data_IF_237238026243
#
_entry.id   IF_237238026243
#
_cell.length_a   1.000
_cell.length_b   1.000
_cell.length_c   1.000
_cell.angle_alpha   90.00
_cell.angle_beta   90.00
_cell.angle_gamma   90.00
#
_symmetry.space_group_name_H-M   'P 1'
#
loop_
_entity.id
_entity.type
_entity.pdbx_description
1 polymer ?
#
# COMPACT_ATOMS: atom_id res chain seq x y z
N UNK A 1 0.38 4.69 -20.35
CA UNK A 1 1.44 5.08 -19.68
C UNK A 1 2.65 5.88 -20.58
N UNK A 2 3.16 6.94 -20.05
CA UNK A 2 4.47 7.53 -20.34
C UNK A 2 5.22 7.30 -19.14
N UNK A 3 6.91 6.63 -19.79
CA UNK A 3 7.94 7.10 -18.60
C UNK A 3 8.69 8.52 -19.21
N UNK A 4 9.36 9.26 -17.85
CA UNK A 4 9.56 10.13 -17.66
C UNK A 4 10.89 10.42 -17.37
N UNK A 5 11.68 9.19 -16.83
CA UNK A 5 13.21 9.10 -15.98
C UNK A 5 13.14 7.87 -16.41
N UNK A 6 14.48 7.29 -16.46
CA UNK A 6 14.90 5.90 -16.15
C UNK A 6 16.12 5.62 -15.72
N UNK A 7 16.75 4.69 -14.68
CA UNK A 7 17.92 4.86 -13.90
C UNK A 7 18.09 3.10 -13.72
N UNK A 8 19.44 2.77 -14.14
CA UNK A 8 19.74 1.75 -13.86
C UNK A 8 20.40 2.09 -12.32
N UNK A 9 20.24 0.80 -11.84
CA UNK A 9 20.80 1.04 -9.93
C UNK A 9 22.05 0.31 -10.11
N UNK A 10 23.15 0.04 -9.06
CA UNK A 10 24.30 -0.47 -8.54
C UNK A 10 23.37 -1.82 -8.11
N UNK A 11 22.23 -2.22 -7.92
CA UNK A 11 22.03 -3.76 -7.48
C UNK A 11 21.20 -4.53 -8.45
N UNK A 12 21.43 -3.83 -9.74
CA UNK A 12 20.67 -4.36 -11.06
C UNK A 12 19.21 -4.11 -11.42
N UNK A 13 18.10 -3.54 -10.39
CA UNK A 13 17.20 -2.84 -10.66
C UNK A 13 17.18 -1.84 -11.48
N UNK A 14 16.31 -1.58 -12.68
CA UNK A 14 15.99 -0.71 -13.64
C UNK A 14 14.62 -0.07 -12.58
N UNK A 15 14.71 1.25 -12.39
CA UNK A 15 13.49 2.29 -11.56
C UNK A 15 13.75 3.33 -12.89
N UNK A 16 12.21 3.07 -13.04
CA UNK A 16 11.83 4.16 -14.09
C UNK A 16 10.52 4.94 -13.41
N UNK A 17 10.19 6.15 -13.61
CA UNK A 17 9.04 7.10 -13.28
C UNK A 17 8.06 6.92 -14.66
N UNK A 18 7.28 7.16 -14.00
CA UNK A 18 6.21 7.62 -15.47
C UNK A 18 4.65 8.34 -14.80
N UNK A 19 4.05 8.46 -15.71
CA UNK A 19 2.44 9.59 -15.55
C UNK A 19 1.76 8.79 -16.38
N UNK A 20 0.37 8.52 -15.89
CA UNK A 20 -0.61 8.18 -16.43
C UNK A 20 -1.78 9.22 -16.11
N UNK A 21 -2.18 9.98 -17.24
CA UNK A 21 -2.98 10.89 -17.17
C UNK A 21 -2.08 11.86 -16.10
N UNK A 22 -3.19 11.77 -14.94
CA UNK A 22 -2.30 12.64 -13.75
C UNK A 22 -1.84 12.35 -12.63
N UNK A 23 -1.78 10.55 -12.98
CA UNK A 23 -1.21 9.79 -11.83
C UNK A 23 0.06 9.58 -12.10
N UNK A 24 1.42 10.57 -11.35
CA UNK A 24 2.70 10.21 -11.33
C UNK A 24 2.53 8.78 -10.26
N UNK A 25 3.87 7.99 -11.42
CA UNK A 25 4.55 6.66 -10.29
C UNK A 25 5.64 6.34 -10.98
N UNK A 26 5.97 5.17 -9.91
CA UNK A 26 7.24 4.50 -10.16
C UNK A 26 7.50 3.24 -9.93
N UNK A 27 8.35 2.45 -10.71
CA UNK A 27 7.92 1.02 -11.65
C UNK A 27 9.30 0.66 -11.40
N UNK A 28 9.55 -0.73 -10.40
CA UNK A 28 10.75 -0.97 -10.46
C UNK A 28 11.02 -2.51 -11.22
N UNK A 29 11.57 -2.76 -11.51
CA UNK A 29 12.00 -4.09 -12.39
C UNK A 29 13.18 -4.38 -12.18
N UNK A 30 13.73 -6.17 -12.60
CA UNK A 30 15.07 -6.32 -12.72
C UNK A 30 15.03 -7.28 -14.03
N UNK A 31 15.49 -7.05 -15.04
CA UNK A 31 15.86 -7.81 -16.24
C UNK A 31 14.63 -7.64 -16.81
N UNK A 32 14.41 -8.35 -17.91
CA UNK A 32 13.27 -8.00 -19.43
C UNK A 32 12.27 -9.44 -19.32
N UNK A 33 12.26 -10.15 -18.17
CA UNK A 33 11.50 -11.36 -17.55
C UNK A 33 10.69 -10.92 -17.14
N UNK A 34 9.42 -11.50 -18.14
CA UNK A 34 7.97 -11.42 -17.08
C UNK A 34 8.30 -11.41 -15.50
N UNK A 35 7.71 -10.85 -14.92
CA UNK A 35 7.82 -11.14 -13.43
C UNK A 35 6.64 -10.68 -12.92
N UNK A 36 6.51 -10.98 -11.90
CA UNK A 36 4.94 -10.74 -10.76
C UNK A 36 5.25 -9.75 -10.28
N UNK A 37 3.88 -8.88 -10.35
CA UNK A 37 3.36 -7.60 -10.34
C UNK A 37 3.34 -7.52 -8.27
N UNK A 38 4.04 -6.76 -7.19
CA UNK A 38 3.66 -6.22 -6.85
C UNK A 38 3.21 -4.77 -6.49
N UNK A 39 1.45 -4.06 -6.32
CA UNK A 39 1.18 -3.34 -5.86
C UNK A 39 1.56 -1.97 -4.87
N UNK A 40 2.72 -1.49 -4.69
CA UNK A 40 3.56 -0.76 -2.79
C UNK A 40 2.65 0.51 -3.10
N UNK A 41 1.23 0.73 -1.95
CA UNK A 41 0.90 1.45 -1.91
C UNK A 41 1.14 2.42 -0.34
N UNK A 42 1.69 3.60 -0.41
CA UNK A 42 1.62 4.37 0.95
C UNK A 42 0.97 4.72 1.37
N UNK A 43 1.54 5.14 2.81
CA UNK A 43 0.16 5.44 3.78
C UNK A 43 0.11 6.95 3.74
N UNK A 44 -0.66 7.78 4.62
CA UNK A 44 -1.47 8.64 4.71
C UNK A 44 -0.14 9.82 4.88
N UNK A 45 -0.19 10.96 4.57
CA UNK A 45 0.77 11.94 4.79
C UNK A 45 2.29 11.74 4.16
N UNK A 46 1.90 10.19 3.23
CA UNK A 46 3.92 9.89 2.68
C UNK A 46 2.69 9.66 1.09
N UNK A 47 4.77 9.67 0.37
CA UNK A 47 4.49 9.73 -1.46
C UNK A 47 5.10 8.10 -1.70
N UNK A 48 5.01 8.05 -3.01
CA UNK A 48 5.78 6.88 -3.94
C UNK A 48 6.80 6.74 -3.86
N UNK A 49 8.13 7.74 -3.20
CA UNK A 49 9.32 7.75 -3.10
C UNK A 49 9.47 7.86 -1.57
N UNK A 50 9.15 7.66 -0.91
CA UNK A 50 9.13 7.15 0.35
C UNK A 50 10.22 6.66 0.82
N UNK A 51 10.95 6.59 1.69
CA UNK A 51 12.43 6.46 1.55
C UNK A 51 12.36 4.28 2.02
N UNK A 52 11.05 4.23 2.60
CA UNK A 52 10.81 2.67 3.58
C UNK A 52 10.17 1.86 2.46
N UNK A 53 9.54 2.68 1.46
CA UNK A 53 8.52 2.22 0.48
C UNK A 53 9.67 2.40 -0.79
N UNK A 54 10.65 2.60 -0.99
CA UNK A 54 11.55 2.51 -1.97
C UNK A 54 12.59 1.45 -1.78
N UNK A 55 12.84 1.52 -0.47
CA UNK A 55 13.88 0.28 -0.21
C UNK A 55 13.40 -0.78 -0.28
N UNK A 56 11.69 -1.03 -0.16
CA UNK A 56 10.79 -2.50 -0.16
C UNK A 56 10.97 -3.04 -1.61
N UNK A 57 10.77 -1.92 -2.10
CA UNK A 57 10.54 -2.07 -3.60
C UNK A 57 11.69 -2.65 -4.33
N UNK A 58 13.24 -1.83 -3.93
CA UNK A 58 14.36 -2.17 -4.73
C UNK A 58 14.79 -3.51 -3.98
N UNK A 59 14.60 -3.91 -2.73
CA UNK A 59 14.80 -5.39 -1.89
C UNK A 59 14.01 -6.23 -2.97
N UNK A 60 12.72 -6.09 -3.18
CA UNK A 60 11.57 -7.22 -3.45
C UNK A 60 12.31 -7.28 -4.99
N UNK A 61 13.01 -6.31 -5.76
CA UNK A 61 13.10 -6.38 -7.14
C UNK A 61 14.32 -6.98 -7.15
N UNK A 62 15.31 -6.66 -6.30
CA UNK A 62 16.95 -7.15 -6.59
C UNK A 62 16.90 -8.58 -5.79
N UNK A 63 16.56 -8.80 -4.72
CA UNK A 63 16.28 -9.99 -4.51
C UNK A 63 15.21 -11.16 -4.51
N UNK A 64 14.33 -10.90 -4.78
CA UNK A 64 13.18 -11.43 -5.19
C UNK A 64 12.86 -11.71 -6.64
N UNK A 65 13.10 -11.03 -7.62
CA UNK A 65 12.73 -10.33 -9.07
C UNK A 65 11.19 -10.20 -9.10
N UNK A 66 10.84 -9.90 -8.36
CA UNK A 66 9.16 -9.03 -8.40
C UNK A 66 9.66 -7.86 -8.79
N UNK A 67 8.25 -7.32 -10.21
CA UNK A 67 8.43 -5.76 -10.45
C UNK A 67 7.53 -5.24 -8.95
N UNK A 68 8.10 -4.00 -8.90
CA UNK A 68 7.34 -3.09 -7.76
C UNK A 68 6.56 -1.87 -8.46
N UNK A 69 5.32 -1.39 -8.10
CA UNK A 69 5.07 -0.10 -8.49
C UNK A 69 3.94 0.56 -7.66
N UNK A 70 4.45 1.74 -7.10
CA UNK A 70 3.83 3.03 -6.45
C UNK A 70 3.29 3.89 -7.15
N UNK A 71 2.23 4.62 -7.16
CA UNK A 71 2.00 5.77 -7.29
C UNK A 71 1.75 6.85 -6.45
N UNK A 72 1.61 8.20 -6.62
CA UNK A 72 0.87 8.82 -5.21
C UNK A 72 -0.72 9.12 -5.65
N UNK A 73 -1.19 8.79 -4.63
CA UNK A 73 -2.43 9.31 -4.18
C UNK A 73 -3.21 10.18 -4.58
N UNK A 74 -4.28 10.77 -4.70
CA UNK A 74 -4.60 12.42 -4.57
C UNK A 74 -4.61 12.92 -3.40
N UNK A 75 -3.80 14.23 -3.34
CA UNK A 75 -3.34 15.15 -2.39
C UNK A 75 -2.38 14.80 -1.95
N UNK A 76 -1.47 13.66 -2.60
CA UNK A 76 -0.05 12.91 -1.83
C UNK A 76 1.20 13.46 -2.60
N UNK A 77 2.01 13.64 -2.19
CA UNK A 77 3.48 13.09 -2.68
C UNK A 77 2.97 14.81 -4.02
N UNK A 78 3.31 14.59 -5.19
CA UNK A 78 3.59 15.58 -6.47
C UNK A 78 2.06 15.68 -6.46
N UNK A 79 1.00 15.20 -6.54
CA UNK A 79 0.06 16.05 -6.81
C UNK A 79 -0.65 16.98 -5.51
N UNK A 80 -1.56 18.18 -6.31
CA UNK A 80 -1.91 19.07 -5.59
C UNK A 80 -2.92 18.89 -4.48
N UNK A 81 -3.51 18.99 -3.19
CA UNK A 81 -4.18 18.70 -2.60
C UNK A 81 -5.34 19.94 -2.86
N UNK A 82 -6.57 19.80 -2.49
CA UNK A 82 -7.72 20.20 -2.62
C UNK A 82 -7.57 21.29 -1.41
N UNK A 83 -8.55 22.44 -1.40
CA UNK A 83 -8.86 22.98 -0.44
C UNK A 83 -9.76 22.79 1.36
N UNK A 84 -10.08 21.49 0.74
CA UNK A 84 -10.96 20.50 1.37
C UNK A 84 -9.91 19.40 2.03
N UNK A 85 -9.56 19.19 1.58
CA UNK A 85 -8.04 18.02 2.05
C UNK A 85 -7.54 18.70 2.93
N UNK A 86 -6.89 20.17 2.72
CA UNK A 86 -6.27 21.10 3.81
C UNK A 86 -7.02 21.63 4.78
N UNK A 87 -7.97 21.79 4.74
CA UNK A 87 -9.36 22.54 6.14
C UNK A 87 -8.95 20.77 7.04
N UNK A 88 -9.45 19.40 6.51
CA UNK A 88 -9.67 18.90 7.26
C UNK A 88 -8.22 17.98 7.92
N UNK A 89 -6.81 18.34 7.16
CA UNK A 89 -5.71 17.81 7.48
C UNK A 89 -5.52 19.63 9.04
N UNK A 90 -5.68 20.64 8.69
CA UNK A 90 -5.89 21.39 9.70
C UNK A 90 -6.31 20.65 10.95
N UNK A 91 -7.92 20.44 10.66
CA UNK A 91 -8.98 19.90 12.04
C UNK A 91 -8.43 18.91 12.35
N UNK A 92 -7.40 17.76 11.89
CA UNK A 92 -6.91 16.74 12.20
C UNK A 92 -5.74 17.40 13.26
N UNK A 93 -4.89 18.19 12.75
CA UNK A 93 -3.85 18.35 13.71
C UNK A 93 -4.61 18.94 15.01
N UNK A 94 -5.16 20.41 15.15
CA UNK A 94 -5.75 20.47 15.80
C UNK A 94 -6.63 20.04 16.91
N UNK A 95 -7.39 18.85 16.58
CA UNK A 95 -7.74 17.70 17.15
C UNK A 95 -6.69 16.82 17.90
N UNK A 96 -5.59 16.72 17.38
CA UNK A 96 -4.02 15.67 17.98
C UNK A 96 -3.96 16.81 19.08
N UNK A 97 -3.95 17.88 18.73
CA UNK A 97 -3.00 19.09 19.68
C UNK A 97 -4.58 19.37 21.31
N UNK A 98 -5.51 18.88 20.91
CA UNK A 98 -6.28 19.00 21.83
C UNK A 98 -7.11 18.01 22.51
N UNK A 99 -6.84 16.85 22.01
CA UNK A 99 -7.22 15.62 22.58
C UNK A 99 -8.65 15.20 22.02
N UNK A 100 -9.15 16.02 21.16
CA UNK A 100 -10.52 15.86 21.16
C UNK A 100 -10.38 14.71 19.66
N UNK A 101 -11.92 13.90 19.87
CA UNK A 101 -12.08 12.55 19.20
C UNK A 101 -11.37 13.03 17.17
N UNK A 102 -11.16 11.78 16.84
CA UNK A 102 -10.54 12.17 15.29
C UNK A 102 -10.92 11.19 14.45
N UNK A 103 -11.75 10.36 14.96
CA UNK A 103 -12.71 9.40 13.69
C UNK A 103 -13.34 10.06 12.88
N UNK A 104 -14.08 10.82 13.32
CA UNK A 104 -15.41 11.60 11.89
C UNK A 104 -14.15 12.60 11.10
N UNK A 105 -13.28 13.07 11.63
CA UNK A 105 -12.10 13.74 10.36
C UNK A 105 -11.44 12.72 9.65
N UNK A 106 -11.09 11.56 10.29
CA UNK A 106 -10.31 10.37 9.68
C UNK A 106 -11.17 10.24 8.69
N UNK A 107 -12.02 9.71 8.69
CA UNK A 107 -13.21 9.30 8.15
C UNK A 107 -13.27 10.36 6.81
N UNK A 108 -13.59 11.62 7.17
CA UNK A 108 -13.81 12.35 6.00
C UNK A 108 -12.15 12.94 5.30
N UNK A 109 -11.12 12.43 5.73
CA UNK A 109 -10.01 12.01 5.05
C UNK A 109 -9.79 10.66 4.19
N UNK A 110 -9.59 9.65 4.62
CA UNK A 110 -9.72 8.34 4.37
C UNK A 110 -10.99 7.60 3.22
N UNK A 111 -12.25 8.19 3.51
CA UNK A 111 -12.92 7.53 2.40
C UNK A 111 -13.00 8.28 1.59
N UNK A 112 -12.64 9.48 1.22
CA UNK A 112 -12.60 10.31 -0.27
C UNK A 112 -11.63 9.77 -0.57
N UNK A 113 -10.28 9.35 -0.03
CA UNK A 113 -8.98 9.12 -0.88
C UNK A 113 -8.98 7.69 -1.32
N UNK A 114 -9.45 6.56 -0.76
CA UNK A 114 -10.02 5.33 -1.09
C UNK A 114 -10.81 5.17 -2.58
N UNK A 115 -11.74 5.76 -1.97
CA UNK A 115 -13.11 6.05 -3.34
C UNK A 115 -11.80 6.61 -4.73
N UNK A 116 -11.01 7.26 -4.48
CA UNK A 116 -10.61 7.54 -5.66
C UNK A 116 -9.35 7.00 -5.92
N UNK A 117 -8.65 6.38 -5.12
CA UNK A 117 -7.21 5.84 -5.30
C UNK A 117 -7.48 4.65 -5.95
N UNK A 118 -8.51 3.96 -5.62
CA UNK A 118 -9.21 2.37 -5.96
C UNK A 118 -9.17 2.51 -7.68
N UNK A 119 -10.00 3.16 -7.92
CA UNK A 119 -10.04 3.20 -10.04
C UNK A 119 -8.75 3.87 -10.37
N UNK A 120 -7.99 4.53 -9.40
CA UNK A 120 -6.46 4.92 -10.48
C UNK A 120 -5.56 3.40 -10.30
N UNK A 121 -5.97 3.06 -8.82
CA UNK A 121 -4.84 1.53 -8.89
C UNK A 121 -5.64 0.95 -10.27
N UNK A 122 -6.94 0.76 -10.24
CA UNK A 122 -7.34 -0.10 -11.68
C UNK A 122 -6.73 0.15 -12.85
N UNK A 123 -6.53 1.24 -13.14
CA UNK A 123 -6.17 1.68 -14.26
C UNK A 123 -4.80 1.80 -14.52
N UNK A 124 -4.12 2.20 -13.46
CA UNK A 124 -2.56 2.24 -13.28
C UNK A 124 -2.26 0.22 -13.88
N UNK A 125 -2.74 -0.57 -13.06
CA UNK A 125 -2.72 -2.26 -12.89
C UNK A 125 -2.93 -2.34 -14.93
N UNK A 126 -3.87 -2.11 -15.33
CA UNK A 126 -4.23 -2.32 -16.34
C UNK A 126 -2.70 -1.70 -17.34
N UNK A 127 -2.41 -0.76 -16.91
CA UNK A 127 -1.43 -0.05 -18.01
C UNK A 127 -0.11 -0.75 -17.54
N UNK A 128 0.37 -1.34 -16.06
CA UNK A 128 1.22 -1.94 -16.04
C UNK A 128 1.05 -3.60 -16.62
N UNK A 129 0.32 -3.97 -16.55
CA UNK A 129 -0.27 -5.45 -17.34
C UNK A 129 0.30 -5.11 -18.86
N UNK A 130 0.51 -4.51 -19.79
CA UNK A 130 0.60 -4.62 -20.65
C UNK A 130 2.12 -4.55 -21.32
N UNK A 131 2.90 -4.26 -20.05
CA UNK A 131 4.34 -3.82 -20.53
C UNK A 131 5.06 -5.48 -20.62
N UNK A 132 5.47 -5.75 -21.09
CA UNK A 132 6.31 -6.76 -21.75
C UNK A 132 6.91 -7.68 -20.35
N UNK A 133 7.51 -7.00 -19.60
CA UNK A 133 8.38 -7.54 -18.20
C UNK A 133 7.49 -7.21 -17.34
N UNK A 134 6.18 -7.29 -17.26
CA UNK A 134 5.14 -7.54 -15.95
C UNK A 134 4.28 -8.67 -16.47
N UNK A 135 4.10 -9.74 -15.36
CA UNK A 135 3.41 -10.89 -15.62
C UNK A 135 3.60 -11.75 -14.62
N UNK A 136 2.05 -12.61 -14.54
CA UNK A 136 1.24 -13.25 -13.66
C UNK A 136 0.85 -12.70 -12.76
N UNK A 137 0.98 -13.51 -11.43
CA UNK A 137 -0.32 -12.84 -10.18
C UNK A 137 0.04 -11.38 -9.98
N UNK A 138 -0.42 -10.67 -9.45
CA UNK A 138 -0.37 -9.26 -9.09
C UNK A 138 -0.82 -9.72 -7.23
N UNK A 139 0.31 -9.08 -6.54
CA UNK A 139 -0.20 -8.69 -5.23
C UNK A 139 -0.09 -7.17 -4.33
N UNK A 140 -0.89 -6.54 -3.60
CA UNK A 140 -0.89 -5.79 -2.81
C UNK A 140 0.06 -5.74 -1.58
N UNK A 141 1.03 -4.53 -1.52
CA UNK A 141 1.04 -3.90 -0.08
C UNK A 141 0.91 -2.67 0.14
N UNK A 142 0.81 -2.22 1.34
CA UNK A 142 0.29 -0.99 2.01
C UNK A 142 -1.06 -0.39 2.58
N UNK A 143 -1.14 0.48 2.41
CA UNK A 143 -2.58 1.68 3.20
C UNK A 143 -3.32 0.41 2.70
N UNK A 144 -4.12 0.42 4.87
CA UNK A 144 -4.84 -1.07 4.63
C UNK A 144 -6.35 -0.70 3.85
N UNK A 145 -6.97 0.21 4.51
CA UNK A 145 -8.05 0.77 3.83
C UNK A 145 -8.59 0.65 2.31
N UNK A 146 -7.60 0.99 1.78
CA UNK A 146 -7.21 1.40 0.13
C UNK A 146 -7.01 0.14 -0.04
N UNK A 147 -6.40 -1.35 0.20
CA UNK A 147 -6.05 -2.84 0.09
C UNK A 147 -6.91 -3.35 0.13
N UNK A 148 -7.92 -3.50 1.36
CA UNK A 148 -9.04 -3.80 1.18
C UNK A 148 -10.40 -3.78 0.25
N UNK A 149 -10.35 -2.52 -0.08
CA UNK A 149 -11.16 -2.23 -1.12
C UNK A 149 -10.81 -2.79 -2.48
N UNK A 150 -9.31 -2.53 -2.90
CA UNK A 150 -8.28 -3.33 -3.68
C UNK A 150 -8.73 -5.13 -4.16
N UNK A 151 -8.31 -5.52 -2.77
CA UNK A 151 -8.85 -7.06 -2.94
C UNK A 151 -10.13 -7.30 -3.17
N UNK A 152 -11.13 -6.90 -2.82
CA UNK A 152 -13.07 -6.64 -3.09
C UNK A 152 -13.18 -6.45 -4.18
N UNK A 153 -12.67 -5.31 -5.07
CA UNK A 153 -13.26 -4.94 -6.24
C UNK A 153 -12.27 -5.25 -7.96
N UNK A 154 -11.05 -5.70 -7.17
CA UNK A 154 -10.10 -6.30 -8.19
C UNK A 154 -9.51 -7.61 -7.95
N UNK A 155 -10.42 -8.66 -9.14
CA UNK A 155 -9.53 -10.01 -8.75
C UNK A 155 -8.65 -10.74 -9.04
N UNK A 156 -7.68 -9.58 -10.29
CA UNK A 156 -6.33 -9.68 -10.26
C UNK A 156 -5.47 -10.01 -9.04
N UNK A 157 -5.15 -8.78 -8.13
CA UNK A 157 -5.34 -9.30 -6.76
C UNK A 157 -5.33 -10.33 -5.93
N UNK A 158 -4.21 -11.11 -6.20
CA UNK A 158 -3.90 -12.30 -5.47
C UNK A 158 -3.58 -12.87 -3.95
N UNK A 159 -2.88 -12.02 -3.40
CA UNK A 159 -2.11 -11.60 -2.20
C UNK A 159 -2.40 -10.32 -1.73
N UNK A 160 -2.12 -10.14 -0.53
CA UNK A 160 -2.23 -8.70 0.02
C UNK A 160 -1.39 -8.70 1.25
N UNK A 161 -0.53 -7.89 1.49
CA UNK A 161 0.42 -7.42 3.11
C UNK A 161 -0.22 -6.18 3.69
N UNK A 162 -0.89 -5.78 4.79
CA UNK A 162 -1.39 -4.92 5.13
C UNK A 162 -0.55 -4.44 6.39
N UNK A 163 -0.48 -2.89 6.60
CA UNK A 163 0.26 -2.74 7.69
C UNK A 163 -0.97 -2.43 8.70
N UNK A 164 -1.18 -2.43 10.00
CA UNK A 164 -2.17 -2.30 10.82
C UNK A 164 -1.45 -0.97 11.20
N UNK A 165 -0.95 0.02 10.94
CA UNK A 165 -0.87 1.63 11.90
C UNK A 165 -1.43 2.59 10.85
N UNK A 166 -2.74 1.87 10.33
CA UNK A 166 -3.32 3.13 9.46
C UNK A 166 -4.88 2.97 10.62
N UNK A 167 -5.50 4.12 10.55
CA UNK A 167 -7.53 4.44 10.43
C UNK A 167 -7.88 3.36 9.40
N UNK A 168 -8.36 2.32 9.89
CA UNK A 168 -9.52 2.04 8.42
C UNK A 168 -11.22 2.23 9.49
N UNK A 169 -12.03 3.42 7.98
CA UNK A 169 -12.92 3.59 8.11
C UNK A 169 -13.89 2.40 8.00
N UNK A 170 -15.18 2.64 8.77
CA UNK A 170 -15.86 1.74 9.04
C UNK A 170 -16.58 0.67 8.03
N UNK A 171 -16.68 1.41 6.60
CA UNK A 171 -17.31 0.86 5.47
C UNK A 171 -15.88 -0.34 5.40
N UNK A 172 -14.92 0.61 5.04
CA UNK A 172 -13.37 -0.83 4.74
C UNK A 172 -13.34 -1.83 5.49
N UNK A 173 -13.69 -1.69 6.65
CA UNK A 173 -14.05 -2.50 7.83
C UNK A 173 -14.64 -3.54 7.63
N UNK A 174 -16.27 -3.42 7.45
CA UNK A 174 -17.23 -4.18 7.37
C UNK A 174 -17.11 -4.66 5.37
N UNK A 175 -15.99 -4.30 4.46
CA UNK A 175 -15.76 -5.14 3.47
C UNK A 175 -14.65 -6.06 4.06
N UNK A 176 -13.68 -5.65 4.58
CA UNK A 176 -12.65 -6.77 4.79
C UNK A 176 -13.50 -8.35 5.16
N UNK A 177 -14.82 -8.53 5.78
CA UNK A 177 -15.04 -10.05 5.50
C UNK A 177 -14.88 -10.55 4.06
N UNK A 178 -15.25 -9.70 3.34
CA UNK A 178 -15.32 -10.24 1.82
C UNK A 178 -13.75 -10.44 1.08
N UNK A 179 -13.06 -9.73 1.63
CA UNK A 179 -11.42 -10.18 1.60
C UNK A 179 -11.16 -11.69 2.08
N UNK A 180 -10.70 -12.51 0.89
CA UNK A 180 -10.68 -14.06 1.11
C UNK A 180 -9.47 -14.62 0.53
N UNK A 181 -9.08 -13.93 -0.10
CA UNK A 181 -7.27 -14.10 -0.63
C UNK A 181 -6.28 -13.69 0.63
N UNK A 182 -5.14 -15.07 0.17
CA UNK A 182 -4.20 -14.60 1.52
C UNK A 182 -3.64 -13.42 1.72
N UNK A 183 -3.77 -13.70 3.05
CA UNK A 183 -3.03 -11.91 3.71
C UNK A 183 -1.98 -12.37 4.72
N UNK A 184 -1.08 -11.10 5.00
CA UNK A 184 -0.31 -10.68 5.58
C UNK A 184 -0.55 -9.69 6.82
N UNK A 185 -0.95 -9.79 7.88
CA UNK A 185 -1.28 -8.59 8.30
C UNK A 185 0.07 -8.19 9.31
N UNK A 186 0.57 -6.90 9.56
CA UNK A 186 1.76 -6.07 10.05
C UNK A 186 1.36 -5.10 11.19
N UNK A 187 0.99 -5.95 12.45
CA UNK A 187 0.98 -5.22 13.60
C UNK A 187 2.51 -4.45 14.80
N UNK A 188 2.34 -3.43 14.53
CA UNK A 188 3.10 -2.72 15.90
C UNK A 188 2.23 -2.64 16.94
N UNK A 189 3.06 -3.59 17.85
CA UNK A 189 2.28 -4.00 19.18
C UNK A 189 2.18 -2.69 20.21
N UNK A 190 3.32 -2.11 20.36
CA UNK A 190 3.42 -0.78 21.04
C UNK A 190 3.39 0.44 20.43
N UNK A 191 2.74 0.61 19.49
CA UNK A 191 1.68 1.66 18.75
C UNK A 191 0.79 2.68 19.24
N UNK A 192 1.62 3.54 20.09
CA UNK A 192 0.85 4.23 20.51
C UNK A 192 -0.10 5.57 19.55
N UNK A 193 -0.07 5.68 18.34
CA UNK A 193 -0.94 6.29 17.63
C UNK A 193 -2.08 5.30 16.98
N UNK A 194 -1.77 4.07 17.79
CA UNK A 194 -3.24 3.38 16.95
C UNK A 194 -3.41 2.50 17.96
N UNK A 195 -5.33 2.12 18.02
CA UNK A 195 -5.68 1.00 18.84
C UNK A 195 -5.11 -0.14 18.35
N UNK A 196 -4.77 -0.93 19.03
CA UNK A 196 -3.82 -2.55 18.93
C UNK A 196 -5.14 -3.03 18.94
N UNK A 197 -6.66 -3.06 19.60
CA UNK A 197 -7.53 -3.91 19.75
C UNK A 197 -8.19 -3.63 18.59
N UNK A 198 -8.54 -2.49 17.56
CA UNK A 198 -9.17 -2.09 16.60
C UNK A 198 -8.32 -2.68 15.47
N UNK A 199 -7.01 -3.11 15.71
CA UNK A 199 -6.23 -3.81 14.58
C UNK A 199 -6.74 -5.48 14.93
N UNK A 200 -6.71 -5.66 15.50
CA UNK A 200 -6.78 -7.60 16.22
C UNK A 200 -7.94 -7.81 15.57
N UNK A 201 -9.50 -7.05 15.57
CA UNK A 201 -10.38 -6.75 15.72
C UNK A 201 -10.51 -6.88 14.13
N UNK A 202 -10.03 -5.80 13.19
CA UNK A 202 -9.98 -5.82 11.31
C UNK A 202 -9.56 -7.52 11.71
N UNK A 203 -8.01 -8.03 11.87
CA UNK A 203 -7.19 -8.82 11.64
C UNK A 203 -8.29 -10.04 11.28
N UNK A 204 -9.80 -10.32 12.94
CA UNK A 204 -10.56 -11.23 12.65
C UNK A 204 -11.51 -11.23 11.85
N UNK A 205 -11.60 -9.76 11.23
CA UNK A 205 -12.85 -9.90 10.42
C UNK A 205 -12.96 -10.06 9.75
N UNK A 206 -10.89 -10.28 8.55
CA UNK A 206 -11.05 -10.54 7.29
C UNK A 206 -11.77 -11.85 7.01
N UNK A 207 -12.12 -11.65 5.70
CA UNK A 207 -12.94 -13.39 5.33
C UNK A 207 -11.86 -14.32 4.96
N UNK A 208 -10.52 -13.84 4.83
CA UNK A 208 -9.47 -15.27 3.96
C UNK A 208 -9.17 -16.51 5.21
N UNK A 209 -9.05 -17.56 4.70
CA UNK A 209 -8.77 -18.52 5.42
C UNK A 209 -7.24 -18.68 5.64
N UNK A 210 -6.79 -18.13 4.74
CA UNK A 210 -5.31 -17.79 4.53
C UNK A 210 -4.01 -16.62 5.43
N UNK A 211 -4.63 -16.38 6.47
CA UNK A 211 -4.18 -15.00 6.72
C UNK A 211 -3.28 -15.27 8.06
N UNK A 212 -2.01 -14.16 8.15
CA UNK A 212 -0.83 -14.47 8.84
C UNK A 212 -0.76 -12.88 10.05
N UNK A 213 -0.66 -13.26 11.36
CA UNK A 213 -0.52 -12.00 11.54
C UNK A 213 1.02 -12.10 12.39
N UNK A 214 1.57 -10.92 12.27
CA UNK A 214 3.34 -10.84 12.60
C UNK A 214 2.85 -9.61 13.57
N UNK A 215 3.40 -9.95 14.53
CA UNK A 215 3.45 -8.64 15.94
C UNK A 215 4.41 -8.35 16.21
N UNK A 216 5.14 -6.98 15.76
CA UNK A 216 6.25 -6.63 16.10
C UNK A 216 6.32 -5.28 17.38
N UNK A 217 7.30 -5.03 18.23
CA UNK A 217 7.64 -4.02 19.25
C UNK A 217 8.22 -3.20 18.11
N UNK A 218 8.92 -1.65 18.60
CA UNK A 218 9.06 -1.17 18.01
C UNK A 218 8.32 0.75 17.68
N UNK A 219 7.30 0.36 18.14
CA UNK A 219 6.21 2.07 17.93
C UNK A 219 5.90 1.77 16.69
N UNK A 220 5.31 2.92 16.22
CA UNK A 220 4.14 3.42 14.82
C UNK A 220 5.54 3.12 13.52
N UNK A 221 6.72 3.83 13.43
CA UNK A 221 7.50 3.89 12.56
C UNK A 221 8.83 2.76 12.42
N UNK A 222 8.78 1.49 13.63
CA UNK A 222 9.63 0.73 14.39
C UNK A 222 9.61 -0.64 13.70
N UNK A 223 8.69 -1.06 12.62
CA UNK A 223 8.92 -2.48 11.94
C UNK A 223 10.58 -2.37 11.44
N UNK A 224 10.97 -3.93 11.89
CA UNK A 224 12.04 -4.50 11.86
C UNK A 224 12.42 -4.51 10.53
N UNK A 225 13.73 -4.94 10.34
CA UNK A 225 13.62 -4.94 8.75
C UNK A 225 13.61 -6.48 8.02
N UNK A 226 13.65 -7.65 8.66
CA UNK A 226 13.23 -9.19 8.54
C UNK A 226 11.99 -8.87 8.00
N UNK A 227 11.28 -7.71 8.66
CA UNK A 227 9.68 -7.98 7.65
C UNK A 227 9.58 -7.68 6.05
N UNK A 228 10.89 -6.89 5.71
CA UNK A 228 11.25 -7.13 4.11
C UNK A 228 10.91 -8.50 3.77
N UNK A 229 11.61 -9.39 4.36
CA UNK A 229 12.15 -10.58 3.88
C UNK A 229 10.95 -11.59 4.03
N UNK A 230 10.04 -11.64 5.06
CA UNK A 230 9.31 -12.44 5.61
C UNK A 230 7.67 -11.86 4.68
N UNK A 231 7.88 -10.42 4.07
CA UNK A 231 6.76 -10.18 3.39
C UNK A 231 7.33 -10.41 1.97
N UNK A 232 8.27 -10.44 1.56
CA UNK A 232 8.68 -11.20 0.32
C UNK A 232 8.62 -12.61 -0.33
N UNK A 233 8.60 -13.51 1.00
CA UNK A 233 8.36 -14.86 1.06
C UNK A 233 6.90 -15.05 1.43
N UNK A 234 6.22 -14.43 1.69
CA UNK A 234 4.94 -14.43 1.93
C UNK A 234 4.11 -14.35 0.39
N UNK A 235 4.71 -13.30 -0.08
CA UNK A 235 4.36 -13.03 -1.61
C UNK A 235 4.93 -14.06 -2.76
N UNK A 236 6.32 -14.92 -2.44
CA UNK A 236 6.66 -15.81 -2.95
C UNK A 236 5.92 -17.05 -3.25
N UNK A 237 4.99 -17.45 -1.91
CA UNK A 237 4.11 -18.53 -1.73
C UNK A 237 2.93 -18.14 -2.53
N UNK A 238 2.42 -17.16 -2.69
CA UNK A 238 1.41 -17.07 -3.55
C UNK A 238 0.98 -16.17 -4.90
N UNK A 239 2.40 -15.79 -5.31
CA UNK A 239 2.64 -15.20 -6.36
C UNK A 239 3.72 -16.08 -7.33
N UNK A 240 2.63 -17.21 -8.05
CA UNK A 240 2.99 -18.29 -8.48
C UNK A 240 2.53 -18.57 -9.78
#
# INVERSE_FOLDING_TARGET
>A
MRFTSEQHLDDGVLEREFTLGEIPGVLWTRGSAPAPLILIGHNGGLHKRESRLVARARHSAAEYGYAGAAIDHSGHGDRPRSAVDEQVRADLRRAKETGEPIDEILDALVVPLVDKAVPEWRTTLDALLSLPEIGGPVGYSGMTAVGIRLAVVEPRISAAGFFAGGFVPSAPREEARQVTIPLLFLLQWDDEGNDRQLALDLFDAFGSKEKTLHANLGGHTGTPWFEMDDGDRFFGRHLR
#
